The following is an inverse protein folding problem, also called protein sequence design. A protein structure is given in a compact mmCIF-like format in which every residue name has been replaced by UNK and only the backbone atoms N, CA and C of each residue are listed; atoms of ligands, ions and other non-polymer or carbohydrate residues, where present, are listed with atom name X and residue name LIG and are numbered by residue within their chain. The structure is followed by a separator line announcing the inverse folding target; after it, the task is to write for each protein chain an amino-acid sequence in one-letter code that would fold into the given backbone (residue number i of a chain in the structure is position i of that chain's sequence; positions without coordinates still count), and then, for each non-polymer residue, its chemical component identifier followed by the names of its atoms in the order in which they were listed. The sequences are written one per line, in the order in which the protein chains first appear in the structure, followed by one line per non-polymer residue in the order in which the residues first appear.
data_IF_291803913958
#
_entry.id   IF_291803913958
#
_cell.length_a   1.000
_cell.length_b   1.000
_cell.length_c   1.000
_cell.angle_alpha   90.00
_cell.angle_beta   90.00
_cell.angle_gamma   90.00
#
_symmetry.space_group_name_H-M   'P 1'
#
loop_
_entity.id
_entity.type
_entity.pdbx_description
1 polymer ?
#
# COMPACT_ATOMS: atom_id res chain seq x y z
N UNK A 1 -5.53 -15.57 -11.17
CA UNK A 1 -5.75 -14.74 -11.01
C UNK A 1 -7.35 -14.75 -11.25
N UNK A 2 -7.84 -14.56 -12.07
CA UNK A 2 -8.77 -14.59 -12.74
C UNK A 2 -9.72 -14.51 -11.58
N UNK A 3 -9.13 -15.28 -10.66
CA UNK A 3 -10.45 -15.25 -9.92
C UNK A 3 -10.82 -13.62 -9.07
N UNK A 4 -9.89 -13.15 -9.67
CA UNK A 4 -10.79 -12.18 -8.67
C UNK A 4 -11.03 -11.22 -8.81
N UNK A 5 -11.92 -11.07 -9.65
CA UNK A 5 -12.61 -9.54 -10.22
C UNK A 5 -13.90 -10.13 -9.61
N UNK A 6 -14.51 -11.71 -9.96
CA UNK A 6 -15.70 -11.98 -8.95
C UNK A 6 -15.34 -11.87 -7.74
N UNK A 7 -14.30 -12.73 -7.10
CA UNK A 7 -14.20 -12.71 -5.58
C UNK A 7 -13.59 -11.22 -4.98
N UNK A 8 -13.34 -10.09 -5.78
CA UNK A 8 -13.49 -8.80 -5.29
C UNK A 8 -14.85 -8.17 -5.06
N UNK A 9 -15.27 -8.30 -5.87
CA UNK A 9 -16.86 -7.77 -5.44
C UNK A 9 -17.48 -8.82 -4.38
N UNK A 10 -17.47 -9.82 -4.55
CA UNK A 10 -18.07 -10.58 -2.94
C UNK A 10 -17.17 -10.17 -1.76
N UNK A 11 -16.12 -9.73 -1.62
CA UNK A 11 -15.19 -9.00 -0.38
C UNK A 11 -16.06 -8.28 -0.16
N UNK A 12 -15.97 -7.41 -1.24
CA UNK A 12 -16.61 -5.47 -0.64
C UNK A 12 -17.79 -6.12 -0.50
N UNK A 13 -18.79 -6.53 -0.55
CA UNK A 13 -20.23 -6.96 0.00
C UNK A 13 -19.90 -7.32 1.39
N UNK A 14 -19.27 -8.44 1.69
CA UNK A 14 -18.83 -8.92 3.00
C UNK A 14 -18.48 -8.04 3.74
N UNK A 15 -17.39 -7.48 3.63
CA UNK A 15 -16.70 -6.91 4.29
C UNK A 15 -17.28 -5.03 4.49
N UNK A 16 -18.53 -4.56 3.71
CA UNK A 16 -19.19 -3.24 3.52
C UNK A 16 -19.24 -2.43 4.80
N UNK A 17 -19.59 -3.00 5.80
CA UNK A 17 -19.43 -2.68 7.11
C UNK A 17 -18.62 -2.42 7.80
N UNK A 18 -17.65 -2.81 7.30
CA UNK A 18 -16.45 -2.69 7.88
C UNK A 18 -15.01 -1.36 6.87
N UNK A 19 -15.61 -1.31 6.17
CA UNK A 19 -14.96 -0.32 4.81
C UNK A 19 -13.77 0.03 5.09
N UNK A 20 -13.80 1.40 6.22
CA UNK A 20 -12.30 1.67 5.92
C UNK A 20 -11.54 0.73 6.51
N UNK A 21 -11.82 0.20 7.84
CA UNK A 21 -10.88 -1.05 8.38
C UNK A 21 -10.22 -2.17 7.25
N UNK A 22 -11.36 -2.48 6.23
CA UNK A 22 -10.74 -3.78 5.53
C UNK A 22 -9.54 -3.08 4.60
N UNK A 23 -8.60 -2.08 4.90
CA UNK A 23 -7.58 -1.25 3.90
C UNK A 23 -6.94 -1.94 4.91
N UNK A 24 -6.76 -2.00 6.02
CA UNK A 24 -5.73 -2.91 7.16
C UNK A 24 -5.97 -4.38 7.02
N UNK A 25 -5.40 -5.02 5.93
CA UNK A 25 -6.04 -6.69 5.51
C UNK A 25 -4.78 -7.03 6.05
N UNK A 26 -4.59 -8.31 6.42
CA UNK A 26 -3.48 -9.14 6.24
C UNK A 26 -2.22 -8.69 5.10
N UNK A 27 -2.61 -8.45 3.92
CA UNK A 27 -2.29 -8.34 2.33
C UNK A 27 -1.61 -6.67 2.58
N UNK A 28 -2.12 -5.66 3.49
CA UNK A 28 -1.51 -4.59 3.55
C UNK A 28 -0.55 -4.60 4.74
N UNK A 29 -1.15 -5.19 6.43
CA UNK A 29 -0.41 -5.32 7.36
C UNK A 29 0.90 -6.43 7.38
N UNK A 30 1.18 -7.06 6.32
CA UNK A 30 1.92 -7.96 6.90
C UNK A 30 3.40 -7.34 6.40
N UNK A 31 3.22 -6.71 4.86
CA UNK A 31 4.31 -6.06 4.40
C UNK A 31 4.87 -4.92 5.46
N UNK A 32 4.21 -4.22 6.32
CA UNK A 32 4.73 -3.27 7.30
C UNK A 32 5.56 -3.87 8.17
N UNK A 33 4.49 -5.32 8.77
CA UNK A 33 5.60 -6.00 9.54
C UNK A 33 6.62 -6.53 9.54
N UNK A 34 6.77 -6.56 8.11
CA UNK A 34 7.90 -7.16 7.87
C UNK A 34 9.02 -6.26 7.15
N UNK A 35 8.92 -5.35 7.26
CA UNK A 35 9.49 -4.07 7.10
C UNK A 35 9.53 -3.33 5.48
N UNK A 36 8.96 -4.02 4.63
CA UNK A 36 8.51 -4.07 3.26
C UNK A 36 7.74 -2.57 2.71
N UNK A 37 8.78 -1.84 2.02
CA UNK A 37 7.42 -0.70 1.15
C UNK A 37 6.57 -1.54 0.03
N UNK A 38 5.46 -0.64 -0.08
CA UNK A 38 4.44 -1.05 -1.13
C UNK A 38 4.30 0.23 -1.94
N UNK A 39 3.24 -0.72 -3.13
CA UNK A 39 2.51 -0.05 -4.02
C UNK A 39 1.68 -1.06 -4.02
N UNK A 40 0.21 -0.14 -3.48
CA UNK A 40 -1.16 -0.85 -3.72
C UNK A 40 -1.90 -0.40 -4.28
N UNK A 41 -2.25 -1.74 -5.14
CA UNK A 41 -3.55 -1.36 -6.14
C UNK A 41 -5.09 -1.90 -5.73
N UNK A 42 -5.70 -0.47 -5.09
CA UNK A 42 -6.76 -0.39 -4.12
C UNK A 42 -7.64 0.48 -4.39
N UNK A 43 -8.85 0.61 -4.00
CA UNK A 43 -9.81 1.72 -4.66
C UNK A 43 -9.04 3.20 -4.36
N UNK A 44 -9.06 4.09 -5.11
CA UNK A 44 -8.80 5.69 -4.68
C UNK A 44 -9.06 6.06 -3.78
N UNK A 45 -7.70 6.78 -3.23
CA UNK A 45 -7.58 7.37 -1.61
C UNK A 45 -7.36 6.27 -0.77
N UNK A 46 -6.65 5.00 -1.07
CA UNK A 46 -6.39 4.15 -0.04
C UNK A 46 -5.17 4.85 0.96
N UNK A 47 -4.40 5.38 -0.02
CA UNK A 47 -3.29 5.57 0.53
C UNK A 47 -3.29 6.69 1.23
N UNK A 48 -4.55 7.71 1.24
CA UNK A 48 -5.01 9.07 2.17
C UNK A 48 -5.38 8.66 3.36
N UNK A 49 -6.02 7.50 2.92
CA UNK A 49 -6.78 6.87 4.05
C UNK A 49 -5.90 6.62 5.05
N UNK A 50 -4.32 5.99 4.51
CA UNK A 50 -3.30 5.31 5.60
C UNK A 50 -2.69 6.62 6.22
N UNK A 51 -2.81 7.91 5.58
CA UNK A 51 -1.69 9.08 6.52
C UNK A 51 -2.82 9.65 7.37
N UNK A 52 -4.17 9.58 7.17
CA UNK A 52 -5.11 9.90 7.94
C UNK A 52 -5.13 8.75 9.34
N UNK A 53 -4.56 7.76 9.39
CA UNK A 53 -4.64 6.75 10.09
C UNK A 53 -3.33 6.81 11.16
N UNK A 54 -2.29 7.51 10.75
CA UNK A 54 -0.96 7.78 11.16
C UNK A 54 -0.10 6.70 10.12
N UNK A 55 -0.03 6.50 9.26
CA UNK A 55 1.11 5.40 8.32
C UNK A 55 1.60 6.78 7.06
N UNK A 56 2.77 6.66 7.01
CA UNK A 56 3.30 7.54 6.47
C UNK A 56 3.35 6.57 5.08
N UNK A 57 3.35 7.19 3.94
CA UNK A 57 3.42 6.52 2.42
C UNK A 57 4.78 6.89 1.90
N UNK A 58 4.91 6.58 0.51
CA UNK A 58 6.29 6.22 0.24
C UNK A 58 6.74 7.47 -1.20
N UNK A 59 5.87 8.47 -0.95
CA UNK A 59 5.95 10.05 -1.95
C UNK A 59 7.04 10.36 -2.12
N UNK A 60 8.35 10.63 -1.25
CA UNK A 60 9.26 11.26 -1.19
C UNK A 60 10.54 9.91 -2.29
N UNK A 61 9.83 8.88 -2.37
CA UNK A 61 10.44 7.73 -3.44
C UNK A 61 10.39 7.86 -4.82
N UNK A 62 9.15 7.77 -5.20
CA UNK A 62 8.21 7.76 -6.19
C UNK A 62 6.73 8.04 -6.41
N UNK A 63 6.32 8.55 -7.56
CA UNK A 63 4.90 8.89 -7.61
C UNK A 63 3.79 8.51 -7.07
N UNK A 64 2.61 8.60 -5.70
CA UNK A 64 1.84 7.93 -6.03
C UNK A 64 0.45 8.54 -6.31
N UNK A 65 0.20 9.64 -7.17
CA UNK A 65 -0.38 9.62 -7.91
C UNK A 65 -1.75 8.78 -8.52
N UNK A 66 -0.86 7.45 -9.03
CA UNK A 66 -1.95 6.19 -9.03
C UNK A 66 -2.86 5.96 -8.11
N UNK A 67 -2.72 6.45 -6.60
CA UNK A 67 -4.01 6.34 -5.19
C UNK A 67 -5.21 6.95 -6.00
N UNK A 68 -5.25 8.09 -6.70
CA UNK A 68 -6.32 9.00 -6.87
C UNK A 68 -6.91 8.79 -8.36
N UNK A 69 -6.56 7.57 -8.92
CA UNK A 69 -6.98 7.28 -10.22
C UNK A 69 -7.96 6.51 -9.56
N UNK A 70 -9.47 6.69 -10.57
CA UNK A 70 -10.83 6.01 -10.61
C UNK A 70 -10.71 4.42 -11.13
N UNK A 71 -10.11 5.10 -12.48
CA UNK A 71 -10.53 4.30 -13.42
C UNK A 71 -9.17 3.22 -13.06
N UNK A 72 -9.91 1.78 -12.62
CA UNK A 72 -9.04 0.56 -12.93
C UNK A 72 -7.99 0.06 -13.54
N UNK A 73 -8.54 0.29 -14.59
CA UNK A 73 -7.10 -0.40 -15.98
C UNK A 73 -6.30 0.77 -15.82
N UNK A 74 -6.52 2.15 -16.11
CA UNK A 74 -5.61 3.42 -15.69
C UNK A 74 -4.33 3.11 -14.57
N UNK A 75 -5.34 2.55 -13.11
CA UNK A 75 -4.26 2.81 -12.35
C UNK A 75 -3.28 1.59 -12.77
N UNK A 76 -4.09 0.31 -13.10
CA UNK A 76 -2.94 -0.88 -13.21
C UNK A 76 -2.14 -0.42 -13.80
N UNK A 77 -2.03 0.69 -15.08
CA UNK A 77 -1.00 1.06 -15.93
C UNK A 77 -0.04 1.83 -15.50
N UNK A 78 -0.28 2.83 -14.48
CA UNK A 78 0.21 3.69 -13.38
C UNK A 78 1.07 2.92 -12.99
N UNK A 79 0.84 1.80 -12.57
CA UNK A 79 1.54 0.99 -11.28
C UNK A 79 2.24 0.05 -11.93
N UNK A 80 1.94 -0.61 -13.10
CA UNK A 80 2.82 -1.17 -14.06
C UNK A 80 3.85 0.19 -14.51
N UNK A 81 3.37 0.61 -15.07
CA UNK A 81 4.95 1.80 -15.18
C UNK A 81 6.06 2.30 -14.18
N UNK A 82 5.37 2.57 -13.09
CA UNK A 82 6.30 2.81 -12.08
C UNK A 82 6.75 1.80 -11.92
N UNK A 83 6.30 0.35 -11.98
CA UNK A 83 7.15 -0.84 -11.44
C UNK A 83 8.55 -0.92 -12.76
N UNK A 84 8.26 -0.48 -13.57
CA UNK A 84 9.28 -0.66 -14.42
C UNK A 84 10.12 0.43 -14.38
N UNK A 85 9.47 1.58 -14.24
CA UNK A 85 10.73 3.06 -14.00
C UNK A 85 11.33 2.16 -12.64
N UNK A 86 11.07 1.56 -11.85
CA UNK A 86 11.77 1.22 -10.48
C UNK A 86 12.96 0.61 -10.63
N UNK A 87 12.28 -0.61 -11.71
CA UNK A 87 13.18 -2.08 -12.35
C UNK A 87 14.47 -1.57 -12.89
N UNK A 88 14.43 -0.53 -13.33
CA UNK A 88 15.82 -0.05 -14.45
C UNK A 88 16.35 0.46 -13.29
N UNK A 89 16.46 1.15 -12.42
CA UNK A 89 17.31 1.42 -11.61
C UNK A 89 18.19 0.62 -11.00
N UNK A 90 19.71 0.65 -11.50
CA UNK A 90 20.43 -0.21 -10.53
C UNK A 90 20.12 -0.96 -9.28
N UNK A 91 20.89 -1.90 -8.95
CA UNK A 91 20.57 -2.63 -7.99
C UNK A 91 20.91 -1.88 -6.37
N UNK A 92 21.97 -1.15 -6.66
CA UNK A 92 22.66 -0.23 -5.75
C UNK A 92 21.91 0.61 -5.60
N UNK A 93 20.73 1.45 -6.26
CA UNK A 93 20.11 2.97 -6.32
C UNK A 93 19.01 2.25 -5.33
N UNK A 94 18.79 0.68 -5.54
CA UNK A 94 17.27 0.31 -5.14
C UNK A 94 17.58 -0.12 -3.56
N UNK A 95 18.81 -0.93 -3.28
CA UNK A 95 19.55 -0.64 -1.90
C UNK A 95 19.49 0.29 -0.90
N UNK A 96 20.03 1.36 -1.71
CA UNK A 96 20.26 2.95 -0.61
C UNK A 96 19.10 3.08 -0.40
N UNK A 97 17.99 3.06 -1.66
CA UNK A 97 16.68 3.67 -1.30
C UNK A 97 15.90 3.05 -0.30
N UNK A 98 16.24 1.64 0.09
CA UNK A 98 15.66 1.02 0.78
C UNK A 98 15.97 1.45 2.17
N UNK A 99 17.24 1.56 2.51
CA UNK A 99 17.99 2.10 3.91
C UNK A 99 17.58 3.23 4.07
N UNK A 100 17.18 3.89 3.16
CA UNK A 100 16.89 5.67 3.54
C UNK A 100 15.48 5.50 4.01
N UNK A 101 14.76 4.64 3.15
CA UNK A 101 13.25 4.54 3.77
C UNK A 101 12.99 4.06 4.87
N UNK A 102 14.34 3.55 5.63
CA UNK A 102 14.00 2.51 6.42
C UNK A 102 13.22 3.20 8.18
N UNK A 103 13.39 4.48 8.48
CA UNK A 103 12.75 5.04 8.81
C UNK A 103 10.86 5.11 9.04
N UNK A 104 10.78 5.00 7.86
CA UNK A 104 9.30 5.26 7.49
C UNK A 104 9.05 3.91 7.34
N UNK A 105 9.52 2.96 6.96
CA UNK A 105 9.20 1.32 7.64
C UNK A 105 9.22 1.00 8.95
N UNK A 106 9.87 1.05 9.79
CA UNK A 106 9.96 1.12 10.97
C UNK A 106 9.04 1.83 11.78
N UNK A 107 8.43 3.34 11.56
CA UNK A 107 7.47 3.85 11.88
C UNK A 107 5.71 3.28 11.53
N UNK A 108 5.76 3.16 10.34
CA UNK A 108 4.55 2.12 10.10
C UNK A 108 4.47 0.79 10.85
N UNK A 109 5.21 0.30 10.72
CA UNK A 109 5.73 -1.11 11.58
C UNK A 109 5.30 -0.97 13.58
N UNK A 110 5.69 0.28 14.22
CA UNK A 110 5.46 0.16 15.27
C UNK A 110 4.20 0.97 15.62
N UNK A 111 3.79 2.06 14.61
CA UNK A 111 2.46 2.24 14.40
C UNK A 111 1.69 1.35 14.43
N UNK A 112 1.72 0.37 13.45
CA UNK A 112 0.34 -1.02 13.41
C UNK A 112 0.72 -2.13 14.44
N UNK A 113 1.67 -1.94 15.54
CA UNK A 113 1.65 -2.75 16.34
C UNK A 113 1.08 -2.01 17.60
N UNK A 114 0.77 -0.71 17.90
CA UNK A 114 0.26 0.05 18.65
C UNK A 114 -1.06 0.19 18.50
N UNK A 115 -1.51 0.02 17.03
CA UNK A 115 -2.86 0.53 16.52
C UNK A 115 -3.54 -0.94 16.99
N UNK A 116 -2.67 -2.29 17.36
CA UNK A 116 -3.58 -3.34 17.77
C UNK A 116 -3.39 -3.71 19.00
N UNK A 117 -2.81 -2.70 19.57
CA UNK A 117 -3.25 -3.20 21.01
C UNK A 117 -4.07 -2.04 21.51
N UNK A 118 -4.45 -1.16 20.52
CA UNK A 118 -5.22 -0.18 21.00
C UNK A 118 -7.31 -0.90 20.72
N UNK A 119 -6.81 -1.72 19.88
CA UNK A 119 -8.29 -2.28 19.86
C UNK A 119 -8.38 -3.19 20.20
N UNK A 120 -7.67 -4.26 21.02
CA UNK A 120 -7.78 -5.31 21.86
C UNK A 120 -8.46 -5.09 23.00
#
# INVERSE_FOLDING_TARGET
GNLDVCNDEKLDNYFRPFHRETFLTEKSTRPMLNLHPQIIYSGAGTLEYYKEKGFKTFSNYWNEDYDNEENGERKLQMIIDLIKELSNKHIDEIHEMYWDMMPILKHNQQHLINMDLKYQ
#
